data_IF_248937568104
#
_entry.id   IF_248937568104
#
_cell.length_a   1.000
_cell.length_b   1.000
_cell.length_c   1.000
_cell.angle_alpha   90.00
_cell.angle_beta   90.00
_cell.angle_gamma   90.00
#
_symmetry.space_group_name_H-M   'P 1'
#
loop_
_entity.id
_entity.type
_entity.pdbx_description
1 polymer ?
#
# COMPACT_ATOMS: atom_id res chain seq x y z
N UNK A 1 13.65 1.19 -31.32
CA UNK A 1 12.36 0.08 -30.45
C UNK A 1 12.98 -1.35 -30.75
N UNK A 2 13.78 -2.23 -30.11
CA UNK A 2 13.57 -3.81 -30.05
C UNK A 2 12.24 -4.55 -29.95
N UNK A 3 11.14 -4.89 -30.74
CA UNK A 3 10.44 -5.64 -30.41
C UNK A 3 10.65 -7.07 -29.74
N UNK A 4 10.09 -7.21 -28.58
CA UNK A 4 10.52 -8.45 -27.91
C UNK A 4 9.15 -9.66 -28.43
N UNK A 5 10.26 -10.57 -29.04
CA UNK A 5 9.27 -11.48 -29.78
C UNK A 5 8.81 -12.46 -28.64
N UNK A 6 7.87 -13.29 -29.46
CA UNK A 6 6.81 -14.03 -29.03
C UNK A 6 7.29 -15.17 -27.80
N UNK A 7 8.55 -15.54 -28.27
CA UNK A 7 9.33 -17.15 -27.84
C UNK A 7 9.82 -16.30 -26.56
N UNK A 8 10.31 -14.67 -26.42
CA UNK A 8 11.26 -14.16 -25.38
C UNK A 8 10.05 -14.61 -24.01
N UNK A 9 8.91 -13.67 -24.77
CA UNK A 9 7.66 -13.70 -23.53
C UNK A 9 7.54 -15.18 -23.09
N UNK A 10 6.96 -16.15 -23.71
CA UNK A 10 7.31 -17.24 -23.12
C UNK A 10 8.07 -18.34 -22.26
N UNK A 11 8.91 -17.64 -22.34
CA UNK A 11 9.76 -18.48 -21.67
C UNK A 11 10.51 -17.71 -20.41
N UNK A 12 9.47 -16.48 -20.26
CA UNK A 12 10.00 -15.77 -18.92
C UNK A 12 8.86 -16.47 -17.93
N UNK A 13 7.38 -16.53 -18.64
CA UNK A 13 6.53 -16.85 -17.93
C UNK A 13 6.34 -18.64 -17.35
N UNK A 14 7.23 -19.12 -18.74
CA UNK A 14 7.39 -20.54 -18.38
C UNK A 14 8.20 -20.62 -16.53
N UNK A 15 9.12 -19.88 -16.27
CA UNK A 15 10.20 -19.98 -15.53
C UNK A 15 9.80 -19.53 -14.58
N UNK A 16 9.07 -18.72 -14.78
CA UNK A 16 7.74 -18.34 -13.11
C UNK A 16 7.29 -19.28 -12.47
N UNK A 17 6.27 -19.89 -13.26
CA UNK A 17 5.59 -21.52 -13.01
C UNK A 17 6.24 -22.25 -12.89
N UNK A 18 7.18 -22.79 -13.15
CA UNK A 18 8.45 -23.93 -12.35
C UNK A 18 8.84 -23.38 -11.26
N UNK A 19 9.28 -21.97 -10.84
CA UNK A 19 9.83 -21.66 -9.63
C UNK A 19 8.60 -22.03 -8.56
N UNK A 20 7.03 -21.30 -9.08
CA UNK A 20 6.03 -21.61 -7.85
C UNK A 20 5.62 -23.17 -7.78
N UNK A 21 5.81 -23.95 -8.61
CA UNK A 21 5.60 -25.01 -8.72
C UNK A 21 6.50 -26.23 -7.75
N UNK A 22 7.88 -25.11 -8.16
CA UNK A 22 8.97 -26.44 -7.37
C UNK A 22 8.61 -25.56 -5.80
N UNK A 23 8.12 -25.11 -5.02
CA UNK A 23 8.27 -23.97 -4.06
C UNK A 23 6.66 -25.21 -3.51
N UNK A 24 5.44 -25.67 -4.04
CA UNK A 24 4.95 -26.23 -3.72
C UNK A 24 4.93 -27.51 -3.07
N UNK A 25 6.08 -28.11 -3.58
CA UNK A 25 6.69 -29.53 -4.11
C UNK A 25 8.18 -29.39 -2.51
N UNK A 26 7.56 -28.72 -2.00
CA UNK A 26 9.09 -28.53 -0.80
C UNK A 26 8.45 -29.26 0.62
N UNK A 27 8.87 -30.45 0.95
CA UNK A 27 8.88 -30.96 2.35
C UNK A 27 8.30 -30.05 3.67
N UNK A 28 7.66 -29.87 4.32
CA UNK A 28 7.44 -29.01 5.12
C UNK A 28 8.57 -29.18 6.70
N UNK A 29 9.41 -29.93 6.14
CA UNK A 29 10.56 -29.81 6.93
C UNK A 29 11.36 -29.14 5.98
N UNK A 30 11.90 -28.64 4.96
CA UNK A 30 12.57 -27.69 4.36
C UNK A 30 11.93 -26.35 4.84
N UNK A 31 11.05 -26.00 4.36
CA UNK A 31 10.19 -24.97 5.08
C UNK A 31 10.56 -24.74 6.54
N UNK A 32 10.99 -25.23 7.70
CA UNK A 32 11.31 -25.02 8.72
C UNK A 32 12.80 -24.91 9.03
N UNK A 33 13.60 -24.81 7.85
CA UNK A 33 15.07 -24.84 7.97
C UNK A 33 15.24 -23.17 7.39
N UNK A 34 14.41 -22.44 6.64
CA UNK A 34 14.39 -20.85 6.74
C UNK A 34 14.05 -20.35 7.99
N UNK A 35 15.35 -19.47 8.18
CA UNK A 35 15.12 -18.73 9.54
C UNK A 35 13.68 -17.77 9.65
N UNK A 36 13.12 -18.21 10.18
CA UNK A 36 11.81 -17.06 10.90
C UNK A 36 12.07 -15.90 11.24
N UNK A 37 12.55 -15.14 10.50
CA UNK A 37 12.79 -13.60 10.70
C UNK A 37 12.52 -12.54 9.86
N UNK A 38 10.63 -13.43 10.52
CA UNK A 38 9.41 -11.77 10.57
C UNK A 38 9.73 -10.74 11.29
N UNK A 39 10.32 -10.86 12.32
CA UNK A 39 10.32 -10.02 13.61
C UNK A 39 11.64 -8.58 12.51
N UNK A 40 12.03 -8.58 11.39
CA UNK A 40 12.54 -7.53 11.14
C UNK A 40 12.11 -7.01 10.20
N UNK A 41 10.79 -6.84 9.80
CA UNK A 41 9.84 -6.14 8.78
C UNK A 41 9.41 -4.96 10.03
N UNK A 42 9.61 -3.63 9.92
CA UNK A 42 8.84 -2.72 10.79
C UNK A 42 7.50 -2.73 10.04
N UNK A 43 6.63 -2.88 11.07
CA UNK A 43 5.06 -2.80 11.40
C UNK A 43 4.47 -1.51 11.00
N UNK A 44 4.01 -1.08 10.54
CA UNK A 44 3.39 0.20 10.20
C UNK A 44 2.09 0.47 10.57
N UNK A 45 1.23 1.98 10.47
CA UNK A 45 0.08 1.84 10.54
C UNK A 45 -0.40 3.51 9.31
N UNK A 46 -1.39 3.00 8.99
CA UNK A 46 -1.76 4.14 8.32
C UNK A 46 -2.97 5.44 9.46
N UNK A 47 -2.81 6.54 9.30
CA UNK A 47 -3.01 7.74 10.42
C UNK A 47 -4.82 7.70 9.61
N UNK A 48 -4.95 7.35 8.86
CA UNK A 48 -6.81 7.87 7.95
C UNK A 48 -8.02 7.27 9.24
N UNK A 49 -7.88 5.98 9.59
CA UNK A 49 -8.95 5.35 10.63
C UNK A 49 -8.40 6.01 12.20
N UNK A 50 -7.78 6.89 12.40
CA UNK A 50 -7.30 7.35 13.48
C UNK A 50 -6.95 9.04 13.82
N UNK A 51 -7.86 9.55 12.44
CA UNK A 51 -7.40 10.86 11.80
C UNK A 51 -8.33 12.03 13.15
N UNK A 52 -9.22 11.92 13.65
CA UNK A 52 -9.81 12.47 14.60
C UNK A 52 -8.88 12.98 16.00
N UNK A 53 -8.50 11.83 16.20
CA UNK A 53 -7.50 11.84 17.66
C UNK A 53 -6.25 12.34 17.17
N UNK A 54 -5.40 11.82 15.89
CA UNK A 54 -4.52 12.63 15.36
C UNK A 54 -4.67 13.94 14.98
N UNK A 55 -5.44 14.44 14.44
CA UNK A 55 -5.42 15.98 14.33
C UNK A 55 -6.20 17.24 15.28
N UNK A 56 -6.33 16.33 16.96
CA UNK A 56 -6.21 16.93 18.13
C UNK A 56 -5.50 16.77 19.10
N UNK A 57 -4.67 15.91 19.02
CA UNK A 57 -3.42 15.92 19.32
C UNK A 57 -2.31 14.71 18.55
N UNK A 58 -1.60 15.76 17.67
CA UNK A 58 -0.54 14.77 16.60
C UNK A 58 0.27 13.86 17.29
N UNK A 59 1.32 14.76 18.24
CA UNK A 59 2.16 13.98 18.95
C UNK A 59 2.03 13.18 20.09
N UNK A 60 0.70 12.88 21.23
CA UNK A 60 0.53 11.82 21.70
C UNK A 60 -0.10 10.97 21.13
N UNK A 61 -0.46 10.77 20.17
CA UNK A 61 -1.29 10.06 19.10
C UNK A 61 -0.08 8.98 18.30
N UNK A 62 0.86 10.08 17.90
CA UNK A 62 2.00 9.13 17.43
C UNK A 62 2.62 8.32 18.57
N UNK A 63 2.75 9.24 19.52
CA UNK A 63 3.69 8.29 20.55
C UNK A 63 2.62 7.20 21.40
N UNK A 64 1.20 7.34 21.32
CA UNK A 64 0.67 6.04 21.86
C UNK A 64 0.64 5.06 20.45
N UNK A 65 0.91 5.12 19.49
CA UNK A 65 0.81 3.65 18.28
C UNK A 65 2.13 3.61 18.22
N UNK A 66 3.36 3.98 18.82
CA UNK A 66 4.82 3.99 18.94
C UNK A 66 4.58 3.04 20.37
N UNK A 67 4.09 3.17 21.26
CA UNK A 67 4.12 2.52 22.67
C UNK A 67 3.15 0.66 22.27
N UNK A 68 2.18 0.79 21.33
CA UNK A 68 1.84 -0.30 21.02
C UNK A 68 2.66 -1.25 20.06
N UNK A 69 3.79 -0.69 19.89
CA UNK A 69 5.02 -1.09 19.12
C UNK A 69 4.98 -1.14 17.71
N UNK A 70 4.01 0.05 16.89
CA UNK A 70 4.43 0.61 15.23
C UNK A 70 6.02 1.16 15.53
N UNK A 71 6.30 1.31 14.26
CA UNK A 71 7.54 1.47 14.02
C UNK A 71 7.97 2.23 13.05
N UNK A 72 6.79 2.70 11.88
CA UNK A 72 6.32 3.46 11.00
C UNK A 72 5.24 3.81 10.73
N UNK A 73 5.05 4.75 10.49
CA UNK A 73 3.64 5.83 10.28
C UNK A 73 3.42 6.07 8.56
N UNK A 74 2.26 5.58 7.71
CA UNK A 74 1.60 6.38 6.58
C UNK A 74 0.91 7.65 6.98
N UNK A 75 1.36 8.81 6.37
CA UNK A 75 0.56 9.90 6.66
C UNK A 75 -0.80 10.42 5.63
N UNK A 76 -1.67 11.26 5.49
CA UNK A 76 -2.53 12.03 4.55
C UNK A 76 -2.01 13.15 4.45
N UNK A 77 -1.94 13.53 3.22
CA UNK A 77 -1.72 14.58 2.44
C UNK A 77 -2.54 15.79 3.45
N UNK A 78 -2.14 16.36 4.38
CA UNK A 78 -3.27 16.98 5.31
C UNK A 78 -3.93 18.53 4.30
N UNK A 79 -3.44 19.07 3.19
CA UNK A 79 -4.30 19.33 2.16
C UNK A 79 -4.83 18.85 1.50
N UNK A 80 -4.77 17.98 1.03
CA UNK A 80 -5.34 17.02 0.02
C UNK A 80 -6.95 16.14 0.92
N UNK A 81 -6.84 16.31 2.39
CA UNK A 81 -7.39 15.47 3.32
C UNK A 81 -7.94 16.43 4.08
N UNK A 82 -7.97 17.98 3.83
CA UNK A 82 -8.75 18.39 4.88
C UNK A 82 -10.11 18.68 5.04
N UNK A 83 -10.75 17.97 4.37
CA UNK A 83 -12.63 17.96 4.12
C UNK A 83 -12.77 16.28 5.10
N UNK A 84 -11.30 15.71 5.13
CA UNK A 84 -11.34 14.48 5.35
C UNK A 84 -11.29 14.58 7.48
N UNK A 85 -11.16 15.50 7.71
CA UNK A 85 -10.30 15.97 9.03
C UNK A 85 -8.84 16.28 9.24
N UNK A 86 -7.85 16.56 8.09
CA UNK A 86 -7.20 16.68 8.40
C UNK A 86 -6.55 18.28 8.46
N UNK A 87 -8.02 18.92 8.56
CA UNK A 87 -7.57 20.24 8.62
C UNK A 87 -6.55 21.37 9.61
N UNK A 88 -6.70 20.52 10.87
CA UNK A 88 -6.12 21.14 11.99
C UNK A 88 -4.53 20.87 11.61
N UNK A 89 -4.17 19.64 10.79
CA UNK A 89 -2.41 19.70 10.01
C UNK A 89 -1.96 20.68 9.49
N UNK A 90 -3.24 21.49 8.13
CA UNK A 90 -2.13 21.93 7.30
C UNK A 90 -1.28 22.86 7.61
N UNK A 91 -1.05 23.75 8.43
CA UNK A 91 -0.63 24.75 9.29
C UNK A 91 0.91 24.40 9.60
N UNK A 92 1.08 23.08 9.67
CA UNK A 92 1.94 22.71 10.44
C UNK A 92 2.93 22.35 9.16
N UNK A 93 4.65 22.90 9.31
CA UNK A 93 4.86 22.52 8.25
C UNK A 93 5.78 20.99 7.82
N UNK A 94 6.15 20.65 6.98
CA UNK A 94 6.78 19.68 6.69
C UNK A 94 7.62 18.75 7.38
N UNK A 95 8.87 19.19 7.43
CA UNK A 95 9.71 19.09 8.11
C UNK A 95 9.73 19.49 10.16
N UNK A 96 8.49 20.06 10.72
CA UNK A 96 7.49 19.82 11.84
C UNK A 96 7.38 18.60 12.20
N UNK A 97 6.17 18.27 11.22
CA UNK A 97 5.72 16.64 11.27
C UNK A 97 6.66 15.72 11.19
N UNK A 98 7.87 16.29 10.63
CA UNK A 98 8.59 14.67 10.09
C UNK A 98 9.46 15.10 12.09
N UNK A 99 9.43 15.83 12.42
CA UNK A 99 10.68 16.21 13.46
C UNK A 99 9.75 15.41 14.79
N UNK A 100 8.29 15.39 15.14
CA UNK A 100 7.34 15.20 15.89
C UNK A 100 7.27 13.50 15.72
N UNK A 101 7.37 13.13 14.34
CA UNK A 101 6.86 11.75 13.76
C UNK A 101 8.15 11.18 14.60
N UNK A 102 9.78 11.34 14.09
CA UNK A 102 10.75 10.58 14.45
C UNK A 102 11.17 11.01 16.42
N UNK A 103 10.69 12.38 17.12
CA UNK A 103 10.84 12.04 18.27
C UNK A 103 9.71 10.86 18.68
N UNK A 104 8.64 10.56 18.32
CA UNK A 104 7.41 9.72 18.87
C UNK A 104 8.42 7.91 18.47
N UNK A 105 9.70 7.77 17.74
CA UNK A 105 10.50 6.93 18.02
C UNK A 105 9.70 6.01 16.21
N UNK A 106 9.18 7.30 15.14
CA UNK A 106 8.69 6.30 14.17
C UNK A 106 9.11 7.07 12.85
N UNK A 107 9.36 6.28 11.68
CA UNK A 107 9.40 6.57 10.56
C UNK A 107 7.94 6.96 9.83
N UNK A 108 7.89 7.78 8.78
CA UNK A 108 6.97 8.17 7.55
C UNK A 108 7.64 7.95 6.45
N UNK A 109 7.52 6.80 5.90
CA UNK A 109 8.29 6.84 4.28
C UNK A 109 7.31 6.40 3.26
N UNK A 110 5.81 7.01 3.64
CA UNK A 110 5.02 7.17 2.56
C UNK A 110 4.02 7.86 2.86
N UNK A 111 3.10 8.48 2.19
CA UNK A 111 1.89 9.13 2.48
C UNK A 111 1.05 9.15 1.28
N UNK A 112 -0.55 8.93 1.68
CA UNK A 112 -1.37 9.15 0.76
C UNK A 112 -2.10 10.61 0.33
N UNK A 113 -1.72 10.72 -1.09
CA UNK A 113 -1.94 11.59 -1.26
C UNK A 113 -3.57 11.65 -2.32
N UNK A 114 -4.73 12.27 -2.22
CA UNK A 114 -5.64 12.07 -3.17
C UNK A 114 -5.08 12.40 -4.55
N UNK A 115 -6.43 12.22 -5.94
CA UNK A 115 -5.71 11.98 -7.28
C UNK A 115 -5.81 13.91 -7.70
N UNK A 116 -6.47 14.83 -7.30
CA UNK A 116 -6.34 15.88 -7.12
C UNK A 116 -5.33 16.66 -7.27
N UNK A 117 -4.45 16.26 -6.28
CA UNK A 117 -3.12 16.32 -5.69
C UNK A 117 -1.72 16.14 -6.61
N UNK A 118 -2.27 15.35 -7.87
CA UNK A 118 -1.15 14.63 -8.85
C UNK A 118 -1.53 15.51 -10.21
N UNK A 119 -2.19 16.54 -10.34
CA UNK A 119 -2.42 17.12 -11.23
C UNK A 119 -1.41 18.50 -11.41
N UNK A 120 -1.04 18.55 -12.53
CA UNK A 120 0.50 19.80 -13.10
C UNK A 120 0.78 20.75 -11.89
N UNK A 121 -0.29 21.10 -11.87
CA UNK A 121 -1.02 23.13 -10.97
C UNK A 121 -0.42 22.12 -9.36
N UNK A 122 -0.56 21.52 -8.71
CA UNK A 122 -0.04 20.64 -7.55
C UNK A 122 0.73 20.16 -7.35
N UNK A 123 0.93 19.29 -8.32
CA UNK A 123 2.22 18.55 -8.24
C UNK A 123 3.42 18.63 -7.77
N UNK A 124 4.40 19.81 -8.22
CA UNK A 124 5.56 20.19 -7.54
C UNK A 124 5.77 20.93 -6.36
N UNK A 125 4.52 21.12 -5.44
CA UNK A 125 3.91 21.60 -4.48
C UNK A 125 4.11 20.61 -3.38
N UNK A 126 3.62 19.57 -3.43
CA UNK A 126 3.15 18.34 -3.35
C UNK A 126 4.71 17.17 -3.02
N UNK A 127 5.39 17.38 -4.13
CA UNK A 127 6.83 16.59 -4.00
C UNK A 127 7.79 17.50 -2.73
N UNK A 128 7.53 18.42 -2.70
CA UNK A 128 8.30 19.75 -2.05
C UNK A 128 8.36 19.13 -0.48
N UNK A 129 6.54 19.44 -0.37
CA UNK A 129 6.30 18.53 0.81
C UNK A 129 6.44 16.98 1.09
N UNK A 130 6.68 16.19 0.13
CA UNK A 130 6.89 15.07 0.33
C UNK A 130 8.51 15.52 0.76
N UNK A 131 9.42 15.46 0.33
CA UNK A 131 10.95 15.58 0.14
C UNK A 131 10.74 16.34 2.03
N UNK A 132 10.38 17.25 2.15
CA UNK A 132 10.59 18.09 3.31
C UNK A 132 9.64 16.89 4.50
N UNK A 133 8.80 16.38 4.12
CA UNK A 133 8.75 14.93 5.54
C UNK A 133 9.80 13.97 4.87
N UNK A 134 9.82 13.71 4.28
CA UNK A 134 11.46 12.40 4.15
C UNK A 134 10.73 11.53 3.79
N UNK A 135 9.63 11.17 2.80
CA UNK A 135 8.91 10.53 2.08
C UNK A 135 10.20 9.68 0.98
N UNK A 136 10.05 8.52 0.96
CA UNK A 136 10.30 7.61 -0.28
C UNK A 136 9.34 7.32 -1.32
N UNK A 137 7.68 7.03 -0.91
CA UNK A 137 6.39 7.19 -1.67
C UNK A 137 5.87 8.05 -1.43
N UNK A 138 4.81 8.56 -2.59
CA UNK A 138 3.94 9.24 -2.77
C UNK A 138 2.90 7.95 -3.05
N UNK A 139 1.95 8.05 -2.54
CA UNK A 139 0.76 7.22 -2.99
C UNK A 139 -0.54 7.46 -3.38
N UNK A 140 -1.26 7.79 -4.41
CA UNK A 140 -2.40 7.56 -4.67
C UNK A 140 -3.24 7.11 -3.91
N UNK A 141 -4.00 7.53 -3.16
CA UNK A 141 -4.80 7.27 -2.30
C UNK A 141 -6.16 5.99 -3.50
N UNK A 142 -6.82 7.00 -4.20
CA UNK A 142 -8.40 6.72 -5.16
C UNK A 142 -7.73 7.78 -6.03
N UNK A 143 -8.86 7.33 -7.20
CA UNK A 143 -8.93 8.24 -8.28
C UNK A 143 -10.64 8.99 -7.95
N UNK A 144 -10.76 8.65 -6.96
CA UNK A 144 -11.99 9.48 -6.41
C UNK A 144 -13.27 9.79 -7.85
N UNK A 145 -13.36 8.49 -8.98
CA UNK A 145 -14.14 8.50 -9.24
C UNK A 145 -15.78 8.53 -9.47
N UNK A 146 -16.49 8.64 -10.40
CA UNK A 146 -18.12 8.57 -9.87
C UNK A 146 -18.55 7.18 -10.51
N UNK A 147 -19.69 6.70 -9.85
CA UNK A 147 -19.88 5.04 -9.87
C UNK A 147 -20.35 5.32 -12.03
N UNK A 148 -20.72 6.81 -12.50
CA UNK A 148 -20.90 6.40 -13.57
C UNK A 148 -19.58 6.75 -14.39
N UNK A 149 -18.36 5.90 -13.83
CA UNK A 149 -17.23 6.42 -14.73
C UNK A 149 -16.82 4.70 -15.46
N UNK A 150 -16.47 4.83 -16.56
CA UNK A 150 -16.48 4.26 -17.78
C UNK A 150 -15.00 3.52 -17.63
N UNK A 151 -14.56 2.69 -18.24
CA UNK A 151 -13.16 1.83 -18.12
C UNK A 151 -11.98 2.84 -18.68
N UNK A 152 -12.40 3.54 -19.72
CA UNK A 152 -11.73 4.73 -20.32
C UNK A 152 -11.51 5.32 -19.57
N UNK A 153 -12.07 6.12 -18.47
CA UNK A 153 -12.20 6.92 -17.26
C UNK A 153 -11.11 6.91 -16.50
N UNK A 154 -11.28 5.53 -16.30
CA UNK A 154 -10.18 4.62 -14.91
C UNK A 154 -8.75 5.07 -15.80
N UNK A 155 -8.82 4.86 -17.14
CA UNK A 155 -7.37 4.39 -18.14
C UNK A 155 -6.82 6.12 -17.92
N UNK A 156 -7.37 6.80 -18.42
CA UNK A 156 -7.26 8.51 -18.42
C UNK A 156 -6.56 8.44 -17.14
N UNK A 157 -7.19 8.21 -15.85
CA UNK A 157 -6.59 8.86 -14.73
C UNK A 157 -5.45 7.95 -14.56
N UNK A 158 -5.30 6.87 -14.69
CA UNK A 158 -3.90 6.03 -14.95
C UNK A 158 -2.69 7.18 -15.55
N UNK A 159 -3.17 7.29 -16.96
CA UNK A 159 -2.37 8.16 -17.59
C UNK A 159 -1.72 8.97 -16.67
N UNK A 160 -2.53 9.84 -16.38
CA UNK A 160 -1.96 11.03 -15.44
C UNK A 160 -1.59 10.66 -14.37
N UNK A 161 -1.87 9.91 -13.14
CA UNK A 161 -0.33 9.48 -12.55
C UNK A 161 1.08 8.80 -13.22
N UNK A 162 1.00 8.07 -14.35
CA UNK A 162 1.75 7.81 -14.77
C UNK A 162 2.40 8.67 -15.11
N UNK A 163 2.25 10.09 -15.59
CA UNK A 163 2.76 11.19 -16.47
C UNK A 163 3.67 12.27 -14.68
N UNK A 164 2.88 12.07 -13.95
CA UNK A 164 3.21 12.11 -12.97
C UNK A 164 4.56 11.42 -12.01
N UNK A 165 3.97 10.11 -11.68
CA UNK A 165 5.50 9.22 -11.48
C UNK A 165 6.75 9.27 -12.21
N UNK A 166 6.51 10.06 -13.25
CA UNK A 166 7.83 11.19 -14.34
C UNK A 166 8.65 11.71 -13.22
N UNK A 167 7.92 12.63 -12.54
CA UNK A 167 8.09 13.70 -11.85
C UNK A 167 9.19 13.14 -10.31
N UNK A 168 7.81 12.46 -9.81
CA UNK A 168 7.92 11.99 -8.94
C UNK A 168 9.30 11.17 -8.39
N UNK A 169 9.85 10.45 -9.96
CA UNK A 169 10.79 9.55 -9.71
C UNK A 169 12.13 10.46 -10.23
N UNK A 170 12.34 11.77 -11.11
CA UNK A 170 13.06 12.43 -10.73
C UNK A 170 13.50 12.71 -9.50
N UNK A 171 12.23 13.25 -9.06
CA UNK A 171 12.60 13.64 -6.75
C UNK A 171 13.21 12.63 -6.24
N UNK A 172 13.33 11.54 -6.74
CA UNK A 172 13.73 10.64 -5.90
C UNK A 172 13.09 9.33 -5.32
N UNK A 173 11.48 9.58 -5.69
CA UNK A 173 10.77 9.02 -4.91
C UNK A 173 9.99 8.09 -5.45
N UNK A 174 9.47 6.86 -5.33
CA UNK A 174 7.68 6.31 -6.29
C UNK A 174 6.94 6.50 -5.99
N UNK A 175 5.81 6.67 -6.63
CA UNK A 175 4.80 6.72 -7.31
C UNK A 175 4.08 5.49 -6.79
N UNK A 176 3.02 5.79 -6.36
CA UNK A 176 2.02 4.14 -6.25
C UNK A 176 0.91 4.72 -6.47
N UNK A 177 -0.24 3.42 -6.34
CA UNK A 177 -1.61 3.75 -6.05
C UNK A 177 -2.35 2.67 -5.01
N UNK A 178 -2.60 3.21 -4.60
CA UNK A 178 -3.88 1.82 -3.34
C UNK A 178 -4.96 1.52 -3.99
N UNK A 179 -5.68 0.52 -3.74
CA UNK A 179 -6.66 -0.09 -4.25
C UNK A 179 -7.68 0.05 -2.94
N UNK A 180 -9.01 0.22 -3.61
CA UNK A 180 -10.21 -0.03 -2.51
C UNK A 180 -11.04 -1.23 -3.16
N UNK A 181 -12.47 -1.69 -2.59
CA UNK A 181 -13.19 -2.55 -3.62
C UNK A 181 -13.67 -1.97 -4.76
N UNK A 182 -13.87 -0.64 -4.94
CA UNK A 182 -14.12 -0.30 -6.29
C UNK A 182 -13.55 -0.51 -7.28
N UNK A 183 -12.18 -1.22 -7.37
CA UNK A 183 -11.17 -1.31 -8.18
C UNK A 183 -11.25 -2.87 -8.71
N UNK A 184 -11.99 -3.74 -7.88
CA UNK A 184 -12.49 -5.22 -7.90
C UNK A 184 -13.61 -5.52 -8.52
N UNK A 185 -14.25 -3.94 -9.19
CA UNK A 185 -15.56 -4.10 -10.13
C UNK A 185 -14.94 -4.87 -11.22
N UNK A 186 -15.90 -4.66 -12.36
CA UNK A 186 -15.82 -5.11 -13.37
C UNK A 186 -16.45 -4.20 -14.31
N UNK A 187 -15.61 -3.84 -15.37
CA UNK A 187 -16.66 -2.81 -17.17
C UNK A 187 -15.96 -3.27 -17.52
N UNK A 188 -16.89 -3.37 -18.74
CA UNK A 188 -17.25 -4.18 -20.31
C UNK A 188 -16.49 -5.75 -20.18
N UNK A 189 -16.61 -6.41 -19.14
CA UNK A 189 -15.95 -7.60 -18.59
C UNK A 189 -14.39 -7.69 -18.15
N UNK A 190 -14.67 -6.62 -18.01
CA UNK A 190 -12.80 -6.25 -17.87
C UNK A 190 -12.48 -6.00 -15.76
N UNK A 191 -11.78 -6.75 -15.09
CA UNK A 191 -11.83 -6.63 -13.81
C UNK A 191 -10.74 -5.24 -13.91
N UNK A 192 -11.32 -3.52 -13.13
CA UNK A 192 -10.82 -2.46 -13.30
C UNK A 192 -9.43 -2.38 -12.96
N UNK A 193 -9.07 -3.48 -11.18
CA UNK A 193 -7.98 -3.55 -11.17
C UNK A 193 -6.69 -4.44 -12.17
N UNK A 194 -7.15 -5.25 -12.91
CA UNK A 194 -6.04 -5.73 -13.75
C UNK A 194 -6.22 -4.60 -15.18
N UNK A 195 -7.13 -4.57 -15.49
CA UNK A 195 -6.82 -2.76 -16.08
C UNK A 195 -5.83 -1.98 -15.65
N UNK A 196 -6.36 -1.27 -14.36
CA UNK A 196 -5.14 -0.56 -14.02
C UNK A 196 -3.81 -1.31 -13.74
N UNK A 197 -3.60 -2.46 -13.81
CA UNK A 197 -2.18 -3.01 -13.09
C UNK A 197 -1.54 -2.76 -14.30
N UNK A 198 -2.42 -3.54 -15.51
CA UNK A 198 -1.76 -3.44 -17.16
C UNK A 198 -1.43 -2.18 -17.69
N UNK A 199 -2.31 -0.91 -17.42
CA UNK A 199 -1.89 0.47 -17.99
C UNK A 199 -0.69 1.43 -16.97
N UNK A 200 -0.71 0.82 -15.69
CA UNK A 200 0.79 1.44 -15.01
C UNK A 200 2.33 1.08 -15.78
N UNK A 201 2.90 2.25 -15.70
CA UNK A 201 4.39 1.46 -15.94
C UNK A 201 4.82 1.08 -15.02
N UNK A 202 5.70 -0.13 -14.42
CA UNK A 202 6.05 -0.81 -13.89
C UNK A 202 7.63 -0.33 -13.28
N UNK A 203 8.20 0.44 -13.80
CA UNK A 203 8.84 0.83 -13.25
C UNK A 203 8.73 2.83 -12.63
N UNK A 204 7.37 2.92 -12.89
CA UNK A 204 7.40 4.65 -12.53
C UNK A 204 6.07 4.27 -11.64
N UNK A 205 4.99 3.62 -11.68
CA UNK A 205 4.23 3.60 -10.76
C UNK A 205 3.88 1.90 -10.21
N UNK A 206 4.13 1.62 -8.97
CA UNK A 206 3.87 0.56 -7.77
C UNK A 206 2.39 0.59 -7.69
N UNK A 207 2.16 -0.85 -6.97
CA UNK A 207 0.60 -0.98 -6.68
C UNK A 207 0.59 -0.76 -4.98
N UNK A 208 0.20 -0.50 -4.23
CA UNK A 208 -0.74 -0.40 -2.63
C UNK A 208 -1.23 -1.40 -2.41
N UNK A 209 -1.00 -2.56 -2.01
CA UNK A 209 -2.45 -3.48 -1.97
C UNK A 209 -3.31 -3.65 -0.95
N UNK A 210 -4.83 -3.49 -0.64
CA UNK A 210 -5.25 -3.29 0.28
C UNK A 210 -6.15 -4.97 0.38
N UNK A 211 -5.51 -5.37 1.55
CA UNK A 211 -6.70 -6.70 1.83
C UNK A 211 -7.64 -6.99 2.37
N UNK A 212 -8.65 -5.47 2.32
CA UNK A 212 -9.74 -5.76 2.41
C UNK A 212 -10.71 -6.52 1.37
N UNK A 213 -10.38 -6.50 0.34
CA UNK A 213 -10.52 -6.95 -1.03
C UNK A 213 -10.77 -8.84 -0.67
N UNK A 214 -10.67 -9.42 0.05
CA UNK A 214 -10.97 -10.40 0.66
C UNK A 214 -12.27 -10.55 0.70
N UNK A 215 -12.98 -9.87 1.21
CA UNK A 215 -14.43 -9.69 1.54
C UNK A 215 -15.35 -10.02 0.41
N UNK A 216 -14.37 -9.71 -0.72
CA UNK A 216 -14.66 -10.00 -2.62
C UNK A 216 -14.66 -11.12 -3.14
N UNK A 217 -13.51 -12.17 -2.23
CA UNK A 217 -12.95 -13.27 -2.49
C UNK A 217 -11.44 -13.26 -3.56
N UNK A 218 -10.79 -11.99 -3.32
CA UNK A 218 -9.77 -11.95 -3.77
C UNK A 218 -8.47 -12.00 -3.05
N UNK A 219 -7.55 -12.47 -3.20
CA UNK A 219 -6.31 -12.61 -1.97
C UNK A 219 -5.13 -11.98 -2.71
N UNK A 220 -4.68 -11.07 -1.66
CA UNK A 220 -3.19 -10.72 -1.76
C UNK A 220 -2.58 -11.72 -1.97
N UNK A 221 -2.45 -12.29 -1.72
CA UNK A 221 -1.22 -13.30 -2.22
C UNK A 221 -1.16 -14.37 -3.85
N UNK A 222 -1.99 -14.35 -4.27
CA UNK A 222 -2.46 -14.59 -5.90
C UNK A 222 -1.68 -13.48 -6.70
N UNK A 223 -1.94 -12.35 -6.26
CA UNK A 223 -1.95 -10.55 -6.96
C UNK A 223 -0.58 -10.91 -6.94
N UNK A 224 0.12 -10.98 -5.82
CA UNK A 224 1.83 -10.92 -4.82
C UNK A 224 2.30 -12.05 -6.07
N UNK A 225 2.01 -13.34 -6.25
CA UNK A 225 2.60 -14.50 -7.06
C UNK A 225 2.57 -14.01 -8.71
N UNK A 226 1.30 -13.53 -9.20
CA UNK A 226 1.26 -13.13 -10.06
C UNK A 226 2.03 -12.08 -11.06
N UNK A 227 2.79 -11.06 -10.73
CA UNK A 227 2.83 -9.63 -10.47
C UNK A 227 3.90 -9.52 -9.70
N UNK A 228 4.95 -10.29 -9.37
CA UNK A 228 6.11 -9.98 -8.74
C UNK A 228 6.73 -8.54 -8.59
N UNK A 229 7.35 -8.14 -7.66
CA UNK A 229 7.90 -6.58 -8.18
C UNK A 229 7.02 -5.57 -8.37
N UNK A 230 5.59 -5.72 -8.60
CA UNK A 230 4.14 -4.48 -8.58
C UNK A 230 4.48 -4.14 -7.59
N UNK A 231 4.49 -4.78 -6.97
CA UNK A 231 4.36 -4.07 -5.36
C UNK A 231 4.99 -3.44 -4.11
N UNK A 232 4.90 -2.51 -4.04
CA UNK A 232 5.48 -1.74 -3.08
C UNK A 232 5.47 -1.79 -1.11
N UNK A 233 3.66 -1.94 -0.78
CA UNK A 233 3.74 -1.69 0.10
C UNK A 233 2.27 -2.73 0.42
N UNK A 234 1.83 -2.74 1.43
CA UNK A 234 0.50 -3.25 2.22
C UNK A 234 -0.57 -2.95 3.04
N UNK A 235 -1.65 -2.40 2.67
CA UNK A 235 -2.49 -2.31 3.49
C UNK A 235 -3.09 -3.40 4.52
N UNK A 236 -2.79 -3.55 5.60
CA UNK A 236 -3.49 -5.32 6.55
C UNK A 236 -4.63 -4.77 7.00
N UNK A 237 -5.44 -5.55 6.85
CA UNK A 237 -6.82 -5.43 7.72
C UNK A 237 -7.71 -6.89 7.82
N UNK A 238 -7.83 -7.45 8.38
CA UNK A 238 -8.65 -8.90 8.74
C UNK A 238 -9.78 -9.04 8.79
N UNK A 239 -10.65 -9.80 8.35
CA UNK A 239 -12.34 -9.92 8.39
C UNK A 239 -12.38 -11.43 8.76
N UNK A 240 -14.09 -11.54 9.93
CA UNK A 240 -14.56 -12.81 9.33
C UNK A 240 -15.26 -12.85 8.28
N UNK A 241 -15.75 -14.35 8.27
CA UNK A 241 -16.63 -14.58 6.80
C UNK A 241 -17.87 -14.13 6.92
N UNK A 242 -18.05 -13.06 8.26
CA UNK A 242 -19.09 -12.64 8.00
C UNK A 242 -18.90 -10.86 7.68
N UNK A 243 -17.93 -10.98 7.07
CA UNK A 243 -16.88 -9.46 6.62
C UNK A 243 -17.36 -8.34 7.91
N UNK A 244 -17.13 -8.82 9.50
CA UNK A 244 -16.76 -8.49 10.49
C UNK A 244 -15.51 -7.95 10.65
N UNK A 245 -15.09 -6.67 10.64
CA UNK A 245 -13.21 -6.19 10.96
C UNK A 245 -12.66 -6.49 12.65
N UNK A 246 -11.43 -7.58 12.15
CA UNK A 246 -11.10 -8.35 13.24
C UNK A 246 -9.90 -8.09 13.35
N UNK A 247 -8.96 -7.66 15.06
CA UNK A 247 -7.66 -7.70 14.74
C UNK A 247 -7.03 -8.99 13.67
N UNK A 248 -5.82 -8.12 12.85
CA UNK A 248 -4.81 -9.08 11.85
C UNK A 248 -4.56 -10.37 12.70
N UNK A 249 -5.14 -11.77 12.19
CA UNK A 249 -4.92 -12.81 12.89
C UNK A 249 -5.68 -13.23 13.04
N UNK A 250 -7.06 -13.02 13.17
CA UNK A 250 -8.67 -13.14 14.05
C UNK A 250 -9.16 -13.15 12.84
N UNK A 251 -9.10 -13.66 11.40
CA UNK A 251 -9.98 -13.78 10.48
C UNK A 251 -9.12 -14.61 9.49
N UNK A 252 -9.79 -14.58 7.99
CA UNK A 252 -10.17 -15.14 7.47
C UNK A 252 -8.67 -15.21 6.32
N UNK A 253 -8.13 -14.45 6.88
CA UNK A 253 -6.86 -14.19 6.26
C UNK A 253 -5.54 -14.85 6.43
N UNK A 254 -4.38 -16.15 5.30
CA UNK A 254 -3.61 -16.75 5.97
C UNK A 254 -2.39 -15.88 5.95
N UNK A 255 -1.93 -15.06 6.96
CA UNK A 255 -0.92 -14.20 6.96
C UNK A 255 0.12 -14.79 6.86
N UNK A 256 1.05 -16.28 7.12
CA UNK A 256 1.75 -16.90 7.06
C UNK A 256 2.11 -17.06 5.28
N UNK A 257 0.77 -17.66 4.42
CA UNK A 257 1.24 -17.63 2.93
C UNK A 257 1.21 -15.91 2.68
N UNK A 258 0.41 -14.78 3.42
CA UNK A 258 0.42 -13.62 3.13
C UNK A 258 2.02 -12.78 2.86
N UNK A 259 2.98 -12.94 4.04
CA UNK A 259 3.97 -12.53 4.02
C UNK A 259 5.08 -13.36 3.63
N UNK A 260 4.47 -14.30 3.26
CA UNK A 260 5.93 -14.90 2.20
C UNK A 260 5.57 -15.12 0.72
N UNK A 261 4.58 -14.61 0.25
CA UNK A 261 4.30 -14.44 -1.18
C UNK A 261 4.46 -13.10 -1.26
N UNK A 262 4.14 -11.97 -0.25
CA UNK A 262 4.67 -10.57 0.08
C UNK A 262 6.11 -9.77 -0.23
N UNK A 263 6.90 -10.80 0.71
CA UNK A 263 8.31 -11.12 0.77
C UNK A 263 9.19 -11.67 -1.02
N UNK A 264 8.45 -12.50 -1.38
CA UNK A 264 8.79 -12.94 -3.28
C UNK A 264 8.50 -11.90 -3.96
N UNK A 265 7.23 -11.30 -3.65
CA UNK A 265 7.14 -10.30 -4.42
C UNK A 265 7.80 -8.49 -4.59
N UNK A 266 8.86 -8.84 -3.50
CA UNK A 266 9.48 -7.69 -3.21
C UNK A 266 8.81 -6.76 -2.37
N UNK A 267 7.57 -7.32 -1.56
CA UNK A 267 6.71 -5.78 -0.76
C UNK A 267 7.71 -5.44 0.00
N UNK A 268 7.91 -3.89 0.66
CA UNK A 268 8.91 -3.40 1.41
C UNK A 268 8.30 -3.09 2.67
N UNK A 269 6.92 -2.50 2.58
CA UNK A 269 6.23 -1.87 3.98
C UNK A 269 4.53 -2.32 4.17
N UNK A 270 4.09 -2.32 5.33
CA UNK A 270 3.70 -2.82 5.91
C UNK A 270 2.39 -1.99 6.68
N UNK A 271 1.64 -1.74 6.51
CA UNK A 271 0.56 -0.83 7.33
C UNK A 271 -0.77 -1.34 7.46
N UNK A 272 -0.90 -1.82 9.15
CA UNK A 272 -2.74 -2.22 9.37
C UNK A 272 -3.45 -0.68 9.13
N UNK A 273 -4.41 -1.00 8.93
CA UNK A 273 -5.16 0.13 8.55
C UNK A 273 -6.77 -0.20 9.02
N UNK A 274 -7.25 -0.14 10.21
CA UNK A 274 -8.62 -0.68 10.92
C UNK A 274 -9.26 0.28 12.31
N UNK A 275 -10.05 0.17 12.30
CA UNK A 275 -10.14 0.89 13.84
C UNK A 275 -8.84 0.71 15.17
N UNK A 276 -9.03 1.65 15.84
CA UNK A 276 -8.46 2.17 16.43
C UNK A 276 -8.11 0.93 17.62
N UNK A 277 -9.40 0.41 18.58
CA UNK A 277 -9.38 -0.88 19.05
C UNK A 277 -8.86 -2.27 18.98
N UNK A 278 -8.39 -2.28 17.38
CA UNK A 278 -8.06 -3.47 16.95
C UNK A 278 -6.18 -2.98 16.87
N UNK A 279 -5.41 -2.24 16.93
CA UNK A 279 -4.38 -1.73 16.15
C UNK A 279 -3.47 -2.74 17.67
N UNK A 280 -3.93 -2.72 18.94
CA UNK A 280 -2.55 -3.32 19.84
C UNK A 280 -2.62 -4.74 19.38
N UNK A 281 -3.76 -5.70 19.06
CA UNK A 281 -3.89 -7.11 19.19
C UNK A 281 -3.49 -6.69 17.70
N UNK A 282 -3.35 -6.20 16.53
CA UNK A 282 -3.12 -7.16 15.29
C UNK A 282 -0.94 -6.62 15.11
N UNK A 283 -0.75 -5.97 16.25
CA UNK A 283 0.73 -5.59 16.28
C UNK A 283 1.39 -6.42 17.03
N UNK A 284 0.65 -7.04 18.34
CA UNK A 284 0.67 -8.35 18.92
C UNK A 284 0.84 -9.55 18.28
N UNK A 285 0.03 -9.83 17.32
CA UNK A 285 -0.05 -11.01 16.12
C UNK A 285 1.10 -11.11 15.40
N UNK A 286 1.06 -9.54 14.50
CA UNK A 286 2.18 -9.80 13.76
C UNK A 286 3.79 -9.78 13.85
N UNK A 287 4.31 -9.26 14.97
CA UNK A 287 5.31 -9.24 15.96
C UNK A 287 5.44 -11.04 16.15
N UNK A 288 4.88 -11.48 16.16
CA UNK A 288 4.50 -13.51 16.52
C UNK A 288 4.87 -14.36 15.48
N UNK A 289 4.89 -13.58 14.09
CA UNK A 289 5.11 -14.71 12.91
C UNK A 289 6.72 -14.46 13.09
#
# INVERSE_FOLDING_TARGET
MKTITRKKFIGITAKGLAAAWALSQLPQQLLAQFPNKFNEIPIGFQTFPIREILAKDFAGTLKMMADMGYKVTEMCSPKGYEKAGYAPLIGMKATDMKKIINDAGLSCPSCHFNFGEFTDDKLDERIEFAKDLGLSAMICSSFGLPKTATLNDWLVAADILNKAAEKIKKAGMQAGFHNHSTEFGKLDDQLIYDALLSSFYPGLVKMQFQTEVINLGYKASDYFAKYPGRFISSHLSDWTAEKKQVPVGQGIIDWKEFFATAKTAGVKTYFVEMDLDKFKDSAGYIRGL
#
